data_IF_366732746505
#
_entry.id   IF_366732746505
#
_cell.length_a   1.000
_cell.length_b   1.000
_cell.length_c   1.000
_cell.angle_alpha   90.00
_cell.angle_beta   90.00
_cell.angle_gamma   90.00
#
_symmetry.space_group_name_H-M   'P 1'
#
loop_
_entity.id
_entity.type
_entity.pdbx_description
1 polymer ?
#
# COMPACT_ATOMS: atom_id res chain seq x y z
N UNK A 1 -4.43 10.78 -22.30
CA UNK A 1 -4.68 11.92 -21.69
C UNK A 1 -3.57 12.03 -20.34
N UNK A 2 -2.71 12.76 -20.13
CA UNK A 2 -1.55 12.29 -19.06
C UNK A 2 -2.38 12.54 -17.60
N UNK A 3 -1.72 11.62 -16.80
CA UNK A 3 -2.13 11.42 -15.28
C UNK A 3 -1.31 12.84 -14.64
N UNK A 4 -2.48 13.31 -14.04
CA UNK A 4 -1.99 14.79 -13.43
C UNK A 4 -0.91 14.80 -12.13
N UNK A 5 -0.24 15.55 -12.22
CA UNK A 5 0.87 15.48 -11.07
C UNK A 5 0.58 16.34 -10.15
N UNK A 6 0.19 15.26 -8.60
CA UNK A 6 -0.38 16.07 -7.34
C UNK A 6 0.64 15.94 -6.65
N UNK A 7 1.95 15.65 -6.74
CA UNK A 7 2.72 15.69 -5.38
C UNK A 7 2.85 16.98 -4.85
N UNK A 8 2.87 18.04 -5.26
CA UNK A 8 2.68 19.68 -4.17
C UNK A 8 1.12 19.28 -3.81
N UNK A 9 0.23 18.96 -4.21
CA UNK A 9 -1.26 18.74 -3.35
C UNK A 9 -0.89 17.98 -2.11
N UNK A 10 -0.34 16.96 -2.44
CA UNK A 10 0.07 15.73 -1.38
C UNK A 10 0.83 16.49 -0.28
N UNK A 11 1.81 17.45 -0.93
CA UNK A 11 2.88 17.73 -0.10
C UNK A 11 2.18 18.55 1.42
N UNK A 12 1.38 19.08 0.74
CA UNK A 12 0.62 20.34 1.41
C UNK A 12 -0.51 19.56 1.97
N UNK A 13 -1.11 18.74 1.55
CA UNK A 13 -1.62 17.69 2.58
C UNK A 13 -1.47 17.38 3.55
N UNK A 14 0.19 16.71 3.95
CA UNK A 14 0.49 16.13 4.96
C UNK A 14 1.47 17.22 5.69
N UNK A 15 1.60 18.82 5.35
CA UNK A 15 1.54 19.75 6.29
C UNK A 15 0.50 19.97 7.23
N UNK A 16 -0.11 20.45 6.35
CA UNK A 16 -1.85 20.75 7.16
C UNK A 16 -2.20 19.49 7.93
N UNK A 17 -2.24 18.27 7.58
CA UNK A 17 -1.84 16.74 8.42
C UNK A 17 -1.37 17.34 9.90
N UNK A 18 0.12 17.48 9.71
CA UNK A 18 1.50 17.59 10.17
C UNK A 18 1.18 18.45 11.58
N UNK A 19 0.38 20.04 11.45
CA UNK A 19 0.14 21.17 11.64
C UNK A 19 -1.16 20.54 12.65
N UNK A 20 -1.99 19.07 12.37
CA UNK A 20 -3.55 19.19 13.35
C UNK A 20 -2.56 18.37 13.97
N UNK A 21 -3.72 16.84 14.29
CA UNK A 21 -3.90 16.01 15.07
C UNK A 21 -2.65 14.65 14.88
N UNK A 22 -2.62 14.66 13.78
CA UNK A 22 -1.64 13.64 13.08
C UNK A 22 -0.41 13.46 13.34
N UNK A 23 0.06 14.78 14.07
CA UNK A 23 1.36 14.77 13.83
C UNK A 23 2.58 14.17 14.66
N UNK A 24 2.16 13.04 15.07
CA UNK A 24 2.53 12.28 15.96
C UNK A 24 3.01 10.98 15.24
N UNK A 25 1.65 10.46 14.46
CA UNK A 25 1.60 9.35 13.37
C UNK A 25 2.52 9.50 12.27
N UNK A 26 2.49 10.38 11.64
CA UNK A 26 3.33 11.34 10.50
C UNK A 26 4.90 11.40 10.79
N UNK A 27 5.21 11.97 12.04
CA UNK A 27 6.46 11.55 13.09
C UNK A 27 6.98 10.93 13.25
N UNK A 28 6.36 9.66 13.15
CA UNK A 28 6.44 8.04 13.37
C UNK A 28 7.12 7.60 12.33
N UNK A 29 6.22 8.17 11.32
CA UNK A 29 6.40 7.81 9.90
C UNK A 29 7.60 8.24 9.03
N UNK A 30 7.97 9.32 9.36
CA UNK A 30 9.43 10.20 9.07
C UNK A 30 10.28 9.25 9.97
N UNK A 31 10.35 9.14 10.89
CA UNK A 31 11.38 8.04 12.08
C UNK A 31 11.52 7.27 11.25
N UNK A 32 10.29 5.99 11.33
CA UNK A 32 10.73 4.64 10.56
C UNK A 32 9.76 4.44 9.45
N UNK A 33 10.05 4.39 8.17
CA UNK A 33 9.06 4.50 7.12
C UNK A 33 9.17 2.91 7.05
N UNK A 34 10.22 2.01 7.17
CA UNK A 34 10.12 0.57 7.20
C UNK A 34 8.64 -0.04 8.20
N UNK A 35 8.84 0.38 9.37
CA UNK A 35 8.35 -0.53 10.39
C UNK A 35 6.38 0.65 10.52
N UNK A 36 6.43 1.83 9.76
CA UNK A 36 4.98 2.53 10.01
C UNK A 36 4.90 2.49 8.52
N UNK A 37 3.44 3.50 8.73
CA UNK A 37 3.04 3.46 7.27
C UNK A 37 2.43 5.62 7.64
N UNK A 38 1.24 5.70 6.20
CA UNK A 38 0.42 7.17 6.28
C UNK A 38 -0.88 6.49 6.55
N UNK A 39 -1.52 7.22 6.83
CA UNK A 39 -2.96 6.86 6.46
C UNK A 39 -3.86 8.53 6.26
N UNK A 40 -4.78 8.21 5.37
CA UNK A 40 -5.19 9.16 4.29
C UNK A 40 -6.51 9.53 4.92
N UNK A 41 -6.70 10.19 5.39
CA UNK A 41 -8.71 11.01 5.77
C UNK A 41 -8.92 11.48 4.12
N UNK A 42 -9.93 10.91 3.44
CA UNK A 42 -10.26 11.09 2.37
C UNK A 42 -11.71 12.47 2.83
N UNK A 43 -11.81 12.89 4.10
CA UNK A 43 -12.62 13.79 3.92
C UNK A 43 -11.75 15.06 4.05
N UNK A 44 -10.21 14.67 4.23
CA UNK A 44 -9.73 16.10 3.87
C UNK A 44 -8.87 16.59 2.16
N UNK A 45 -9.52 15.55 1.45
CA UNK A 45 -8.66 15.56 -0.23
C UNK A 45 -9.41 16.33 -0.76
N UNK A 46 -11.00 17.07 -0.19
CA UNK A 46 -11.74 17.46 -1.33
C UNK A 46 -12.17 18.98 -0.52
N UNK A 47 -11.12 18.92 0.49
CA UNK A 47 -11.35 20.57 0.55
C UNK A 47 -11.15 21.96 -0.52
N UNK A 48 -11.39 23.20 -0.02
CA UNK A 48 -11.14 23.90 -1.03
C UNK A 48 -9.37 24.52 -1.22
N UNK A 49 -8.89 23.83 -0.17
CA UNK A 49 -7.30 24.31 -0.64
C UNK A 49 -6.59 23.32 -1.00
N UNK A 50 -6.91 21.88 -1.10
CA UNK A 50 -6.29 20.75 -1.71
C UNK A 50 -7.28 20.15 -2.56
N UNK A 51 -6.95 19.96 -3.81
CA UNK A 51 -7.82 19.63 -4.78
C UNK A 51 -6.77 18.27 -5.29
N UNK A 52 -7.19 17.27 -4.30
CA UNK A 52 -6.54 15.94 -4.80
C UNK A 52 -7.98 14.99 -5.03
N UNK A 53 -8.54 14.83 -6.33
CA UNK A 53 -9.54 14.36 -6.65
C UNK A 53 -9.64 12.77 -6.07
N UNK A 54 -10.92 12.61 -5.61
CA UNK A 54 -11.48 11.35 -4.68
C UNK A 54 -11.51 10.36 -6.36
N UNK A 55 -12.14 11.01 -6.85
CA UNK A 55 -11.90 9.81 -8.59
C UNK A 55 -10.96 9.45 -8.81
N UNK A 56 -10.03 10.24 -8.63
CA UNK A 56 -8.52 9.92 -9.16
C UNK A 56 -7.95 8.93 -7.95
N UNK A 57 -8.29 9.18 -6.88
CA UNK A 57 -7.65 8.08 -5.85
C UNK A 57 -8.63 6.70 -6.05
N UNK A 58 -9.80 6.69 -6.11
CA UNK A 58 -10.25 5.43 -6.75
C UNK A 58 -10.12 4.40 -7.77
N UNK A 59 -9.98 5.59 -8.91
CA UNK A 59 -9.60 4.68 -10.20
C UNK A 59 -8.41 4.48 -10.67
N UNK A 60 -7.13 5.34 -9.66
CA UNK A 60 -5.82 5.08 -10.33
C UNK A 60 -4.82 4.87 -8.84
N UNK A 61 -5.51 4.07 -7.86
CA UNK A 61 -4.76 4.16 -6.03
C UNK A 61 -3.49 4.34 -6.54
N UNK A 62 -2.51 3.37 -7.51
CA UNK A 62 -0.97 3.47 -7.07
C UNK A 62 -0.72 4.46 -7.58
N UNK A 63 -0.84 5.10 -8.49
CA UNK A 63 -0.38 6.45 -8.88
C UNK A 63 -0.55 7.31 -8.09
N UNK A 64 -1.80 8.03 -7.63
CA UNK A 64 -2.21 8.78 -6.23
C UNK A 64 -1.29 8.33 -5.00
N UNK A 65 -1.45 7.13 -4.68
CA UNK A 65 -0.21 6.25 -3.47
C UNK A 65 1.13 7.01 -3.75
N UNK A 66 1.78 6.39 -5.02
CA UNK A 66 2.69 7.20 -5.47
C UNK A 66 3.66 8.76 -5.41
N UNK A 67 2.34 9.60 -5.90
CA UNK A 67 2.27 11.09 -5.77
C UNK A 67 2.36 11.11 -4.19
N UNK A 68 1.53 10.42 -3.14
CA UNK A 68 1.14 10.53 -2.04
C UNK A 68 2.68 10.78 -1.02
N UNK A 69 3.49 9.62 -1.34
CA UNK A 69 4.51 9.00 -1.01
C UNK A 69 5.56 9.87 -1.33
N UNK A 70 5.85 10.32 -2.68
CA UNK A 70 6.77 11.70 -3.17
C UNK A 70 6.20 13.08 -2.47
N UNK A 71 5.00 13.44 -1.90
CA UNK A 71 4.76 14.75 -1.47
C UNK A 71 5.29 14.58 0.21
N UNK A 72 5.28 13.63 0.89
CA UNK A 72 5.88 12.95 1.98
C UNK A 72 7.28 13.12 2.08
N UNK A 73 7.61 12.68 1.14
CA UNK A 73 9.31 12.63 1.10
C UNK A 73 9.63 14.38 1.02
N UNK A 74 8.93 15.34 -0.06
CA UNK A 74 9.40 16.88 -0.12
C UNK A 74 8.89 16.94 1.57
N UNK A 75 7.42 16.92 1.90
CA UNK A 75 7.15 17.37 3.44
C UNK A 75 8.32 17.28 4.30
N UNK A 76 9.08 16.21 4.30
CA UNK A 76 9.96 15.47 5.35
C UNK A 76 11.28 16.37 5.49
N UNK A 77 11.80 17.11 4.07
CA UNK A 77 12.62 17.06 3.44
C UNK A 77 12.88 18.75 4.08
N UNK A 78 11.46 19.28 4.38
CA UNK A 78 11.62 21.02 3.72
C UNK A 78 10.60 20.95 5.54
N UNK A 79 10.31 20.43 6.37
CA UNK A 79 10.05 20.67 7.85
C UNK A 79 11.27 19.89 8.89
N UNK A 80 11.24 20.93 9.81
CA UNK A 80 12.48 20.60 10.63
C UNK A 80 11.79 19.23 11.24
N UNK A 81 11.58 18.28 11.17
CA UNK A 81 11.44 16.95 12.18
C UNK A 81 12.86 16.62 12.61
N UNK A 82 12.61 15.98 13.83
CA UNK A 82 13.75 15.34 14.56
C UNK A 82 13.92 13.81 14.04
N UNK A 83 15.23 13.58 14.12
CA UNK A 83 15.78 11.89 13.84
C UNK A 83 15.03 11.27 12.74
N UNK A 84 14.49 12.62 11.72
CA UNK A 84 13.72 11.55 10.59
C UNK A 84 14.54 10.56 10.11
N UNK A 85 13.89 9.68 9.41
CA UNK A 85 14.96 8.92 8.19
C UNK A 85 15.88 9.55 7.18
N UNK A 86 16.97 8.81 6.56
CA UNK A 86 17.15 9.43 5.39
C UNK A 86 16.72 8.73 3.84
N UNK A 87 15.78 7.92 3.91
CA UNK A 87 15.12 7.60 2.65
C UNK A 87 14.48 6.59 3.41
N UNK A 88 13.48 5.75 2.37
CA UNK A 88 12.32 5.14 1.87
C UNK A 88 11.23 4.95 2.54
N UNK A 89 11.00 6.46 2.48
CA UNK A 89 9.71 6.91 2.31
C UNK A 89 8.96 6.41 1.21
N UNK A 90 9.38 6.17 0.28
CA UNK A 90 8.79 5.60 -1.03
C UNK A 90 8.37 3.85 -0.92
N UNK A 91 8.23 3.50 0.46
CA UNK A 91 7.83 2.24 0.40
C UNK A 91 7.17 2.19 1.63
N UNK A 92 6.40 3.41 2.21
CA UNK A 92 5.37 3.15 3.33
C UNK A 92 3.94 3.04 2.35
N UNK A 93 3.60 2.01 3.38
CA UNK A 93 1.90 1.28 3.21
C UNK A 93 1.09 3.13 3.27
N UNK A 94 0.18 2.91 2.50
CA UNK A 94 -1.09 3.72 2.60
C UNK A 94 -2.18 3.40 3.08
N UNK A 95 -2.72 3.33 4.04
CA UNK A 95 -4.22 3.60 4.41
C UNK A 95 -4.98 4.78 4.39
N UNK A 96 -6.18 4.22 3.66
CA UNK A 96 -7.45 5.65 3.64
C UNK A 96 -8.39 5.10 4.76
N UNK A 97 -9.30 5.79 5.01
CA UNK A 97 -9.77 6.23 6.28
C UNK A 97 -11.06 6.99 6.06
N UNK A 98 -12.29 6.64 6.36
CA UNK A 98 -13.58 7.91 6.46
C UNK A 98 -13.99 8.06 4.57
N UNK A 99 -13.76 6.95 3.64
CA UNK A 99 -14.24 6.86 2.45
C UNK A 99 -15.91 6.80 2.68
N UNK A 100 -16.50 7.86 1.59
CA UNK A 100 -17.43 7.82 1.65
C UNK A 100 -18.86 6.65 0.94
N UNK A 101 -18.94 6.07 1.54
CA UNK A 101 -19.48 4.81 1.46
C UNK A 101 -20.65 4.69 0.25
N UNK A 102 -21.07 6.23 -0.12
CA UNK A 102 -22.36 6.01 -0.52
C UNK A 102 -21.83 6.18 -2.08
N UNK A 103 -20.63 6.68 -2.25
CA UNK A 103 -20.25 6.57 -3.77
C UNK A 103 -18.78 5.67 -3.63
N UNK A 104 -18.62 4.45 -2.96
CA UNK A 104 -17.77 3.21 -3.15
C UNK A 104 -18.14 2.13 -4.07
N UNK A 105 -17.41 2.12 -5.23
CA UNK A 105 -17.56 0.87 -6.02
C UNK A 105 -17.29 -0.44 -5.24
N UNK A 106 -18.60 -1.25 -5.34
CA UNK A 106 -18.85 -2.44 -4.39
C UNK A 106 -18.26 -3.37 -5.59
N UNK A 107 -16.67 -4.64 -4.71
CA UNK A 107 -16.33 -5.32 -5.35
C UNK A 107 -17.51 -6.03 -5.53
N UNK A 108 -17.19 -7.02 -6.79
CA UNK A 108 -17.60 -8.28 -7.68
C UNK A 108 -17.15 -9.37 -7.96
N UNK A 109 -16.87 -10.71 -8.12
CA UNK A 109 -16.43 -11.35 -8.85
C UNK A 109 -16.84 -11.41 -10.39
N UNK A 110 -18.03 -10.90 -11.11
CA UNK A 110 -18.48 -11.15 -12.03
C UNK A 110 -17.97 -9.68 -12.70
N UNK A 111 -17.48 -9.10 -11.23
CA UNK A 111 -16.89 -7.38 -12.16
C UNK A 111 -15.45 -7.40 -11.78
N UNK A 112 -14.74 -8.25 -12.12
CA UNK A 112 -13.25 -8.37 -11.19
C UNK A 112 -12.16 -7.36 -12.35
N UNK A 113 -13.04 -7.65 -13.62
CA UNK A 113 -11.98 -7.40 -14.54
C UNK A 113 -11.98 -5.77 -14.50
N UNK A 114 -13.56 -4.69 -14.29
CA UNK A 114 -13.39 -4.12 -14.44
C UNK A 114 -12.69 -3.36 -12.98
N UNK A 115 -13.14 -4.25 -11.78
CA UNK A 115 -12.68 -3.40 -10.24
C UNK A 115 -11.32 -3.48 -10.19
N UNK A 116 -10.77 -4.08 -11.18
CA UNK A 116 -9.04 -4.48 -11.11
C UNK A 116 -8.27 -3.24 -11.18
N UNK A 117 -7.39 -3.29 -9.74
CA UNK A 117 -5.98 -1.69 -9.85
C UNK A 117 -7.07 -0.68 -9.38
N UNK A 118 -8.37 -0.88 -8.90
CA UNK A 118 -9.29 0.39 -8.19
C UNK A 118 -9.56 0.22 -6.84
N UNK A 119 -9.54 1.41 -6.23
CA UNK A 119 -10.04 1.47 -4.53
C UNK A 119 -11.87 0.74 -5.14
N UNK A 120 -12.24 -0.74 -4.01
CA UNK A 120 -13.27 -1.02 -4.08
C UNK A 120 -13.89 -1.41 -2.10
N UNK A 121 -14.84 -1.46 -2.38
CA UNK A 121 -15.39 -2.23 -0.97
C UNK A 121 -16.11 -3.42 -0.93
N UNK A 122 -15.91 -4.11 -0.04
CA UNK A 122 -16.46 -5.23 0.47
C UNK A 122 -17.45 -4.89 1.50
N UNK A 123 -18.57 -4.94 1.53
CA UNK A 123 -19.67 -4.94 2.70
C UNK A 123 -19.65 -5.25 3.88
N UNK A 124 -19.35 -6.81 3.61
CA UNK A 124 -19.75 -7.91 4.84
C UNK A 124 -19.32 -9.37 4.53
N UNK A 125 -17.85 -9.34 4.80
CA UNK A 125 -17.19 -10.90 4.93
C UNK A 125 -16.97 -11.13 6.66
N UNK A 126 -16.43 -12.56 6.11
CA UNK A 126 -16.11 -13.58 7.38
C UNK A 126 -14.83 -13.67 7.17
N UNK A 127 -13.91 -13.75 7.69
CA UNK A 127 -12.88 -14.72 7.83
C UNK A 127 -12.55 -16.41 8.20
N UNK A 128 -11.77 -16.77 7.04
CA UNK A 128 -12.02 -17.79 6.96
C UNK A 128 -10.35 -18.46 7.40
N UNK A 129 -10.27 -19.61 8.22
CA UNK A 129 -8.93 -20.26 8.92
C UNK A 129 -8.15 -18.98 10.14
N UNK A 130 -6.94 -19.28 10.11
CA UNK A 130 -6.25 -18.24 11.36
C UNK A 130 -5.59 -17.38 9.77
N UNK A 131 -5.84 -16.11 10.48
CA UNK A 131 -4.14 -15.03 8.98
C UNK A 131 -2.49 -15.99 9.51
N UNK A 132 -2.14 -15.65 8.75
CA UNK A 132 -0.68 -15.98 8.40
C UNK A 132 0.00 -14.62 8.24
N UNK A 133 1.32 -14.73 9.27
CA UNK A 133 1.88 -13.79 8.93
C UNK A 133 3.48 -13.70 8.60
N UNK A 134 4.28 -12.94 7.90
CA UNK A 134 5.52 -13.42 7.73
C UNK A 134 6.14 -12.05 7.26
N UNK A 135 7.27 -12.10 7.45
CA UNK A 135 8.18 -11.27 6.77
C UNK A 135 8.50 -11.48 5.15
N UNK A 136 7.82 -10.38 4.16
CA UNK A 136 8.38 -9.97 3.25
C UNK A 136 8.80 -9.41 2.07
N UNK A 137 10.21 -8.90 1.42
CA UNK A 137 10.86 -8.18 0.55
C UNK A 137 9.70 -6.96 0.15
N UNK A 138 10.13 -5.71 0.52
CA UNK A 138 9.04 -5.19 0.32
C UNK A 138 10.27 -3.63 -1.13
N UNK A 139 11.12 -4.32 -0.93
CA UNK A 139 12.18 -4.00 -2.01
C UNK A 139 13.38 -4.26 -2.16
N UNK A 140 13.85 -5.16 -3.12
CA UNK A 140 14.84 -6.22 -3.19
C UNK A 140 16.11 -5.00 -3.88
N UNK A 141 17.26 -5.61 -3.38
CA UNK A 141 18.62 -4.71 -3.90
C UNK A 141 19.40 -5.83 -4.37
N UNK A 142 19.68 -5.51 -5.99
CA UNK A 142 20.44 -6.08 -6.53
C UNK A 142 21.94 -5.98 -7.01
N UNK A 143 22.95 -6.40 -6.84
CA UNK A 143 24.25 -5.90 -7.09
C UNK A 143 25.04 -6.61 -8.25
N UNK A 144 25.55 -5.83 -9.18
CA UNK A 144 26.13 -6.53 -9.69
C UNK A 144 28.21 -6.85 -9.46
N UNK A 145 29.11 -7.65 -10.22
CA UNK A 145 30.36 -7.79 -10.09
C UNK A 145 31.03 -6.21 -10.02
N UNK A 146 30.49 -5.16 -10.96
CA UNK A 146 30.94 -4.22 -10.98
C UNK A 146 30.78 -2.90 -10.30
N UNK A 147 29.70 -3.29 -9.15
CA UNK A 147 29.68 -2.75 -7.85
C UNK A 147 28.16 -1.97 -7.95
N UNK A 148 27.91 -1.76 -9.30
CA UNK A 148 26.56 -1.32 -9.57
C UNK A 148 25.36 -1.61 -8.15
N UNK A 149 24.41 -1.29 -8.11
CA UNK A 149 23.11 -1.26 -7.13
C UNK A 149 21.89 -0.63 -8.04
N UNK A 150 21.07 -2.00 -8.05
CA UNK A 150 19.78 -1.72 -8.60
C UNK A 150 18.86 -2.27 -7.37
N UNK A 151 17.60 -0.85 -7.61
CA UNK A 151 16.85 -1.24 -6.47
C UNK A 151 15.03 -1.71 -7.01
N UNK A 152 14.44 -2.46 -6.58
CA UNK A 152 12.96 -2.94 -7.41
C UNK A 152 12.05 -2.77 -6.11
N UNK A 153 11.28 -2.09 -6.04
CA UNK A 153 9.90 -2.40 -5.37
C UNK A 153 9.62 -4.05 -5.62
N UNK A 154 8.95 -4.38 -4.53
CA UNK A 154 8.61 -5.43 -4.46
C UNK A 154 6.98 -5.55 -4.67
N UNK A 155 6.12 -6.07 -4.90
CA UNK A 155 4.71 -6.28 -5.09
C UNK A 155 4.66 -7.14 -3.69
N UNK A 156 3.22 -6.97 -3.04
CA UNK A 156 2.70 -7.90 -1.99
C UNK A 156 2.64 -9.22 -2.17
N UNK A 157 2.64 -9.68 -3.45
CA UNK A 157 1.66 -10.57 -3.98
C UNK A 157 2.67 -11.86 -4.80
N UNK A 158 3.88 -11.23 -5.24
CA UNK A 158 4.60 -11.74 -6.16
C UNK A 158 5.89 -11.46 -6.07
N UNK A 159 6.79 -11.76 -6.01
CA UNK A 159 8.54 -11.44 -6.36
C UNK A 159 9.05 -10.87 -7.62
N UNK A 160 9.13 -9.62 -7.73
CA UNK A 160 10.23 -9.34 -9.00
C UNK A 160 11.47 -9.83 -8.71
N UNK A 161 11.95 -9.95 -9.97
CA UNK A 161 13.21 -10.75 -9.86
C UNK A 161 13.99 -9.62 -10.96
N UNK A 162 15.30 -9.87 -10.96
CA UNK A 162 16.18 -8.69 -12.11
C UNK A 162 17.35 -9.89 -12.20
N UNK A 163 17.79 -10.54 -13.78
CA UNK A 163 18.77 -11.21 -14.14
C UNK A 163 19.87 -10.44 -14.26
N UNK A 164 19.62 -9.38 -15.07
CA UNK A 164 21.40 -8.57 -15.67
C UNK A 164 20.77 -7.43 -15.27
N UNK A 165 21.91 -7.01 -14.67
CA UNK A 165 22.19 -5.68 -14.44
C UNK A 165 21.64 -4.79 -15.58
N UNK A 166 20.56 -3.21 -14.24
CA UNK A 166 19.59 -2.68 -15.09
C UNK A 166 20.55 -1.68 -14.97
N UNK A 167 21.79 -1.16 -15.48
CA UNK A 167 22.58 -0.13 -15.43
C UNK A 167 23.34 -0.21 -16.85
N UNK A 168 22.90 0.92 -17.64
CA UNK A 168 22.89 1.28 -19.04
C UNK A 168 24.60 0.59 -19.34
N UNK A 169 24.93 0.15 -20.59
CA UNK A 169 25.99 -1.14 -21.28
C UNK A 169 26.11 -1.83 -19.92
N UNK A 170 25.61 -2.33 -19.12
CA UNK A 170 26.49 -3.30 -18.06
C UNK A 170 25.24 -4.60 -18.41
N UNK A 171 25.92 -5.55 -18.52
CA UNK A 171 24.96 -6.96 -19.14
C UNK A 171 25.72 -8.25 -18.11
N UNK A 172 26.34 -7.89 -17.10
CA UNK A 172 26.68 -8.66 -16.07
C UNK A 172 25.17 -9.50 -15.25
N UNK A 173 25.52 -10.36 -15.27
CA UNK A 173 24.21 -11.28 -14.12
C UNK A 173 24.71 -10.45 -12.79
N UNK A 174 22.90 -10.11 -12.04
CA UNK A 174 23.08 -9.75 -10.50
C UNK A 174 23.08 -10.86 -9.32
N UNK A 175 23.41 -10.45 -8.28
CA UNK A 175 22.68 -11.23 -7.07
C UNK A 175 22.16 -10.39 -6.40
N UNK A 176 21.30 -10.84 -5.52
CA UNK A 176 20.74 -10.23 -4.31
C UNK A 176 21.65 -9.78 -3.43
N UNK A 177 21.60 -8.52 -3.19
CA UNK A 177 22.31 -7.64 -1.58
C UNK A 177 20.88 -7.93 -0.59
N UNK A 178 21.23 -8.85 0.16
CA UNK A 178 20.41 -9.21 1.64
C UNK A 178 20.37 -8.14 2.33
N UNK A 179 21.66 -7.28 2.52
CA UNK A 179 21.88 -6.21 3.63
C UNK A 179 21.23 -4.85 3.05
N UNK A 180 21.04 -4.98 1.98
CA UNK A 180 20.21 -3.39 1.43
C UNK A 180 19.01 -3.58 1.21
N UNK A 181 18.55 -4.80 0.87
CA UNK A 181 16.81 -5.81 0.85
C UNK A 181 16.00 -4.81 2.07
N UNK A 182 15.27 -4.59 1.94
CA UNK A 182 13.76 -4.33 2.99
C UNK A 182 12.83 -5.28 2.78
N UNK A 183 12.39 -5.71 4.08
CA UNK A 183 11.22 -6.29 4.33
C UNK A 183 10.66 -5.76 5.05
N UNK A 184 9.04 -6.45 5.78
CA UNK A 184 8.05 -5.82 6.43
C UNK A 184 7.42 -7.21 6.37
N UNK A 185 6.47 -6.54 7.71
CA UNK A 185 5.65 -8.15 8.12
C UNK A 185 4.19 -7.77 6.53
N UNK A 186 3.84 -8.94 6.17
CA UNK A 186 2.66 -9.16 5.67
C UNK A 186 1.84 -9.91 6.29
N UNK A 187 0.45 -9.93 6.40
CA UNK A 187 -0.80 -10.78 6.62
C UNK A 187 -1.78 -10.98 5.67
N UNK A 188 -1.42 -12.56 5.25
CA UNK A 188 -2.25 -12.87 4.42
C UNK A 188 -3.59 -13.63 5.10
N UNK A 189 -4.43 -13.91 4.46
CA UNK A 189 -6.21 -14.49 5.25
C UNK A 189 -7.01 -14.45 4.00
N UNK A 190 -7.71 -15.48 4.09
CA UNK A 190 -9.23 -15.50 3.32
C UNK A 190 -10.42 -15.01 3.76
N UNK A 191 -11.50 -14.76 3.51
CA UNK A 191 -12.64 -14.25 3.28
C UNK A 191 -13.45 -14.84 2.50
N UNK A 192 -14.08 -15.12 3.17
CA UNK A 192 -15.80 -15.25 2.46
C UNK A 192 -17.16 -14.72 2.36
N UNK A 193 -16.74 -14.90 1.08
CA UNK A 193 -17.81 -13.53 -0.03
C UNK A 193 -18.62 -14.13 -0.87
N UNK A 194 -19.42 -14.31 -1.04
CA UNK A 194 -20.58 -14.51 -1.23
C UNK A 194 -20.96 -16.05 -2.07
N UNK A 195 -20.03 -16.51 -1.07
CA UNK A 195 -19.94 -17.94 -0.91
C UNK A 195 -18.69 -18.31 -2.10
N UNK A 196 -17.64 -17.97 -2.56
CA UNK A 196 -16.64 -17.98 -2.51
C UNK A 196 -15.40 -17.66 -1.64
N UNK A 197 -14.37 -17.97 -1.92
CA UNK A 197 -13.09 -17.91 -1.07
C UNK A 197 -12.37 -16.41 -1.95
N UNK A 198 -12.00 -15.30 -1.10
CA UNK A 198 -11.36 -14.17 -1.71
C UNK A 198 -10.29 -14.29 -0.79
N UNK A 199 -8.92 -14.21 -1.05
CA UNK A 199 -7.72 -14.14 -0.51
C UNK A 199 -7.19 -12.66 -0.61
N UNK A 200 -6.98 -12.15 0.49
CA UNK A 200 -6.29 -11.00 0.70
C UNK A 200 -5.30 -11.04 1.76
N UNK A 201 -4.28 -9.75 1.26
CA UNK A 201 -3.28 -9.23 2.10
C UNK A 201 -3.22 -8.28 2.41
N UNK A 202 -2.22 -7.88 3.55
CA UNK A 202 -2.40 -6.41 4.14
C UNK A 202 -1.32 -5.89 4.83
N UNK A 203 -0.50 -5.17 4.96
CA UNK A 203 0.66 -4.22 5.31
C UNK A 203 0.38 -3.29 6.42
N UNK A 204 1.84 -2.83 6.91
CA UNK A 204 0.95 -1.71 7.57
C UNK A 204 0.67 -2.13 9.23
N UNK A 205 -0.87 -1.22 9.52
CA UNK A 205 -1.24 -0.86 10.06
C UNK A 205 -1.78 -2.28 10.63
N UNK A 206 -2.25 -3.25 9.55
CA UNK A 206 -3.14 -4.12 9.59
C UNK A 206 -2.09 -5.61 9.68
N UNK A 207 -0.68 -5.14 9.81
CA UNK A 207 -0.37 -6.09 9.61
C UNK A 207 0.93 -6.31 10.98
N UNK A 208 0.87 -4.70 11.48
CA UNK A 208 1.37 -5.26 13.52
C UNK A 208 0.64 -6.25 13.74
N UNK A 209 1.75 -7.23 15.28
CA UNK A 209 1.62 -8.07 16.07
C UNK A 209 0.54 -7.83 16.74
N UNK A 210 0.17 -6.38 17.34
CA UNK A 210 0.10 -6.63 18.88
C UNK A 210 -1.79 -5.99 18.56
N UNK A 211 -2.51 -5.09 18.01
CA UNK A 211 -3.51 -4.43 18.10
C UNK A 211 -4.69 -4.64 17.14
N UNK A 212 -4.86 -4.89 16.18
CA UNK A 212 -5.34 -5.06 15.11
C UNK A 212 -6.28 -6.16 14.51
N UNK A 213 -6.01 -7.29 13.87
CA UNK A 213 -6.54 -8.68 13.95
C UNK A 213 -6.97 -9.56 14.74
N UNK A 214 -6.05 -9.52 15.85
CA UNK A 214 -6.69 -10.38 17.20
C UNK A 214 -7.72 -9.63 17.87
N UNK A 215 -8.07 -7.99 17.22
CA UNK A 215 -9.55 -7.72 17.57
C UNK A 215 -10.52 -8.37 16.35
N UNK A 216 -10.37 -8.12 15.65
CA UNK A 216 -11.05 -9.13 14.81
C UNK A 216 -11.87 -10.27 15.31
N UNK A 217 -12.49 -10.67 15.96
CA UNK A 217 -13.21 -12.03 16.41
C UNK A 217 -13.21 -12.88 15.72
N UNK A 218 -13.21 -14.14 15.52
CA UNK A 218 -12.83 -15.08 14.58
C UNK A 218 -14.39 -15.38 13.81
N UNK A 219 -15.16 -14.69 14.17
CA UNK A 219 -16.92 -14.84 13.65
C UNK A 219 -17.36 -13.16 13.57
N UNK A 220 -16.65 -12.41 13.48
CA UNK A 220 -17.38 -10.95 13.46
C UNK A 220 -17.43 -10.60 11.66
N UNK A 221 -18.55 -9.93 11.41
CA UNK A 221 -18.67 -9.55 9.82
C UNK A 221 -18.22 -8.44 10.21
N UNK A 222 -16.76 -8.43 8.92
CA UNK A 222 -16.05 -7.16 8.66
C UNK A 222 -16.76 -6.45 7.07
N UNK A 223 -16.19 -5.04 7.38
CA UNK A 223 -16.32 -4.48 6.07
C UNK A 223 -14.78 -3.75 5.55
N UNK A 224 -14.69 -4.44 4.39
CA UNK A 224 -13.17 -3.72 4.04
C UNK A 224 -12.60 -3.08 2.84
N UNK A 225 -12.12 -2.05 2.55
CA UNK A 225 -11.62 -1.26 1.59
C UNK A 225 -10.36 -1.57 1.28
N UNK A 226 -10.07 -2.00 -0.74
CA UNK A 226 -9.11 -2.26 -0.71
C UNK A 226 -8.60 -2.57 -2.46
N UNK A 227 -7.94 -3.28 -2.95
CA UNK A 227 -7.30 -3.25 -4.14
C UNK A 227 -7.75 -4.46 -4.65
N UNK A 228 -8.62 -4.87 -5.25
CA UNK A 228 -8.24 -6.16 -5.85
C UNK A 228 -7.31 -6.16 -7.45
N UNK A 229 -6.45 -7.37 -7.01
CA UNK A 229 -5.09 -7.62 -7.74
C UNK A 229 -5.51 -8.35 -8.91
N UNK A 230 -4.87 -8.44 -9.83
CA UNK A 230 -5.72 -9.91 -10.81
C UNK A 230 -4.27 -10.53 -11.35
N UNK A 231 -4.04 -11.45 -10.62
CA UNK A 231 -2.74 -11.99 -10.60
C UNK A 231 -2.95 -13.42 -11.52
N UNK A 232 -1.90 -13.34 -12.81
CA UNK A 232 -1.57 -14.28 -13.88
C UNK A 232 -0.91 -15.59 -13.47
N UNK A 233 -1.07 -16.59 -12.81
CA UNK A 233 -0.50 -17.58 -12.67
C UNK A 233 0.27 -18.65 -14.08
N UNK A 234 1.34 -19.24 -13.66
CA UNK A 234 1.92 -19.33 -15.24
C UNK A 234 1.03 -20.70 -16.03
N UNK A 235 0.01 -21.22 -15.41
CA UNK A 235 -1.14 -21.63 -16.42
C UNK A 235 -1.70 -21.29 -16.99
N UNK A 236 -2.00 -19.99 -16.67
CA UNK A 236 -2.93 -18.67 -17.74
C UNK A 236 -4.29 -18.41 -16.46
N UNK A 237 -3.97 -18.90 -15.60
CA UNK A 237 -5.37 -18.70 -14.88
C UNK A 237 -5.46 -17.29 -14.02
N UNK A 238 -6.43 -16.65 -13.67
CA UNK A 238 -6.73 -15.59 -13.33
C UNK A 238 -7.29 -15.28 -12.10
N UNK A 239 -6.49 -15.12 -10.95
CA UNK A 239 -7.05 -14.83 -9.51
C UNK A 239 -6.67 -13.67 -9.26
N UNK A 240 -8.36 -12.81 -8.15
CA UNK A 240 -8.41 -12.13 -7.49
C UNK A 240 -7.24 -12.15 -6.20
N UNK A 241 -6.10 -11.27 -5.71
CA UNK A 241 -6.18 -11.56 -4.27
C UNK A 241 -6.13 -9.79 -4.25
N UNK A 242 -6.80 -9.34 -2.74
CA UNK A 242 -7.48 -8.17 -2.31
C UNK A 242 -6.54 -7.29 -1.10
N UNK A 243 -5.76 -6.39 -1.79
CA UNK A 243 -4.88 -5.89 -0.92
C UNK A 243 -5.98 -4.86 0.02
N UNK A 244 -5.91 -5.03 1.14
CA UNK A 244 -6.11 -4.15 2.06
C UNK A 244 -5.52 -2.98 2.50
N UNK A 245 -6.74 -2.06 2.13
CA UNK A 245 -6.50 -0.30 3.08
C UNK A 245 -6.90 -0.29 3.92
N UNK A 246 -7.99 -0.80 4.35
CA UNK A 246 -9.06 -0.67 6.13
C UNK A 246 -9.75 -1.76 5.49
N UNK A 247 -9.80 -2.14 7.23
CA UNK A 247 -10.69 -2.96 7.80
C UNK A 247 -11.82 -2.38 8.68
N UNK A 248 -12.89 -2.77 9.07
CA UNK A 248 -13.82 -1.71 10.06
C UNK A 248 -14.94 -3.19 10.67
N UNK A 249 -14.95 -3.85 11.61
CA UNK A 249 -16.56 -4.29 12.20
C UNK A 249 -18.08 -3.48 11.32
N UNK A 250 -18.31 -4.49 11.25
CA UNK A 250 -19.71 -4.27 11.20
C UNK A 250 -20.83 -4.32 12.61
#
# INVERSE_FOLDING_TARGET
>A
MSIPDYAEHWKQYWKKRYEGRDYRDLRKAAQSPIDRWLTVDTRHLANNEIEIGLDHLSSHPDVAFDAARQGFTEFVSEEEIDNVADTEYDLLPLHIVNIDRRNSHLFSFEGMVSDANTVTEISSVQIEGEPTAELRAIATSFACPDGHHTRIRQPIYDARTLEVCGHDDCLNNVFIDETRTKARRVVEFSVSYHEEELRCVATGRYAEMDHKFENVEADSDLSMIGIPRLITSNDGSVTPIYEVLHVEPT
#
